data_IF_540415381641
#
_entry.id   IF_540415381641
#
_cell.length_a   1.000
_cell.length_b   1.000
_cell.length_c   1.000
_cell.angle_alpha   90.00
_cell.angle_beta   90.00
_cell.angle_gamma   90.00
#
_symmetry.space_group_name_H-M   'P 1'
#
loop_
_entity.id
_entity.type
_entity.pdbx_description
1 polymer ?
#
# COMPACT_ATOMS: atom_id res chain seq x y z
N UNK A 1 9.43 -21.44 88.84
CA UNK A 1 7.91 -21.00 88.79
C UNK A 1 8.21 -20.42 87.45
N UNK A 2 6.89 -20.50 85.87
CA UNK A 2 6.52 -20.79 85.73
C UNK A 2 6.50 -20.34 84.44
N UNK A 3 5.42 -20.92 83.15
CA UNK A 3 5.00 -21.02 82.10
C UNK A 3 5.10 -19.93 81.36
N UNK A 4 5.66 -19.94 79.61
CA UNK A 4 4.82 -20.33 78.35
C UNK A 4 3.38 -19.60 78.20
N UNK A 5 3.39 -18.42 77.43
CA UNK A 5 2.94 -18.68 76.09
C UNK A 5 2.73 -17.61 75.70
N UNK A 6 2.93 -17.36 74.19
CA UNK A 6 2.43 -16.50 72.91
C UNK A 6 1.50 -15.26 72.86
N UNK A 7 1.54 -14.59 71.62
CA UNK A 7 1.26 -13.48 70.29
C UNK A 7 0.70 -12.50 70.39
N UNK A 8 0.21 -11.03 70.13
CA UNK A 8 0.93 -11.21 68.58
C UNK A 8 0.56 -9.65 68.42
N UNK A 9 1.47 -8.96 67.77
CA UNK A 9 0.88 -7.69 67.41
C UNK A 9 1.30 -6.28 66.72
N UNK A 10 1.63 -5.53 65.66
CA UNK A 10 1.94 -4.60 65.86
C UNK A 10 3.61 -4.25 64.81
N UNK A 11 3.82 -4.16 63.48
CA UNK A 11 3.18 -3.48 62.65
C UNK A 11 4.23 -2.38 62.35
N UNK A 12 5.59 -2.49 61.69
CA UNK A 12 6.27 -1.87 61.56
C UNK A 12 6.97 -1.18 59.78
N UNK A 13 6.57 -0.62 59.44
CA UNK A 13 6.40 0.67 57.96
C UNK A 13 7.68 -0.24 56.96
N UNK A 14 7.23 -0.81 55.98
CA UNK A 14 8.29 -0.75 55.10
C UNK A 14 7.49 -0.55 53.88
N UNK A 15 7.72 0.59 53.70
CA UNK A 15 7.61 1.78 52.14
C UNK A 15 8.44 0.83 50.57
N UNK A 16 7.94 -0.21 50.92
CA UNK A 16 8.22 -1.02 49.29
C UNK A 16 8.49 -0.17 48.43
N UNK A 17 9.27 0.66 47.42
CA UNK A 17 9.30 1.24 46.02
C UNK A 17 8.99 -0.03 45.03
N UNK A 18 7.24 0.15 44.54
CA UNK A 18 6.79 -0.92 43.74
C UNK A 18 7.37 -0.15 42.28
N UNK A 19 8.51 -0.38 41.60
CA UNK A 19 9.29 -0.03 40.34
C UNK A 19 8.15 -1.00 39.40
N UNK A 20 6.94 -0.12 38.90
CA UNK A 20 6.29 -0.84 38.10
C UNK A 20 7.10 -1.40 36.63
N UNK A 21 7.36 -2.56 36.76
CA UNK A 21 8.17 -2.97 34.90
C UNK A 21 6.71 -2.86 34.33
N UNK A 22 7.31 -1.69 33.21
CA UNK A 22 6.62 -1.36 31.80
C UNK A 22 6.29 -2.64 31.19
N UNK A 23 5.50 -3.11 31.60
CA UNK A 23 4.90 -4.05 30.48
C UNK A 23 5.51 -4.15 28.72
N UNK A 24 6.32 -4.73 28.26
CA UNK A 24 6.44 -4.39 27.47
C UNK A 24 5.08 -4.27 26.24
N UNK A 25 5.22 -3.15 25.64
CA UNK A 25 4.03 -2.90 24.95
C UNK A 25 3.64 -4.18 23.96
N UNK A 26 2.53 -4.52 24.12
CA UNK A 26 2.26 -5.92 23.13
C UNK A 26 2.50 -5.36 21.76
N UNK A 27 3.42 -5.61 20.98
CA UNK A 27 3.68 -5.61 19.47
C UNK A 27 2.58 -5.83 19.28
N UNK A 28 1.25 -5.47 17.99
CA UNK A 28 0.49 -6.03 17.44
C UNK A 28 0.74 -6.71 16.53
N UNK A 29 0.43 -7.59 16.51
CA UNK A 29 0.53 -8.70 15.42
C UNK A 29 0.52 -7.91 14.40
N UNK A 30 1.48 -7.79 13.27
CA UNK A 30 0.65 -7.20 11.78
C UNK A 30 0.89 -8.60 10.51
N UNK A 31 -0.17 -8.52 9.93
CA UNK A 31 -0.45 -9.52 8.46
C UNK A 31 -0.74 -8.91 7.60
N UNK A 32 -0.02 -10.17 6.67
CA UNK A 32 -0.02 -9.85 5.24
C UNK A 32 -1.52 -9.76 4.57
N UNK A 33 -2.01 -9.26 3.64
CA UNK A 33 -3.42 -9.16 3.52
C UNK A 33 -3.20 -8.87 2.09
N UNK A 34 -3.85 -9.84 1.15
CA UNK A 34 -3.56 -10.04 -0.33
C UNK A 34 -5.43 -9.92 -1.44
N UNK A 35 -4.89 -8.87 -1.84
CA UNK A 35 -6.04 -8.40 -2.74
C UNK A 35 -6.21 -9.20 -4.34
N UNK A 36 -7.43 -9.96 -4.25
CA UNK A 36 -7.74 -11.15 -5.63
C UNK A 36 -8.74 -10.46 -6.24
N UNK A 37 -8.84 -10.26 -7.38
CA UNK A 37 -10.05 -10.18 -8.03
C UNK A 37 -10.75 -11.78 -8.07
N UNK A 38 -11.85 -11.80 -7.97
CA UNK A 38 -12.36 -13.10 -7.55
C UNK A 38 -13.99 -12.45 -8.83
N UNK A 39 -13.47 -12.25 -10.14
CA UNK A 39 -14.60 -12.00 -10.91
C UNK A 39 -15.61 -13.23 -11.48
N UNK A 40 -16.78 -13.10 -11.57
CA UNK A 40 -17.47 -13.58 -12.18
C UNK A 40 -17.90 -12.55 -13.30
N UNK A 41 -19.02 -13.51 -14.42
CA UNK A 41 -19.03 -12.59 -15.83
C UNK A 41 -20.13 -11.35 -15.35
N UNK A 42 -21.10 -11.59 -14.85
CA UNK A 42 -21.39 -10.52 -14.27
C UNK A 42 -21.47 -9.32 -13.70
N UNK A 43 -20.56 -9.43 -13.01
CA UNK A 43 -19.11 -8.51 -11.70
C UNK A 43 -18.72 -8.47 -11.13
N UNK A 44 -17.85 -7.96 -11.42
CA UNK A 44 -16.24 -7.57 -11.09
C UNK A 44 -16.10 -7.58 -9.75
N UNK A 45 -16.20 -8.64 -8.80
CA UNK A 45 -16.00 -9.01 -7.54
C UNK A 45 -14.40 -8.78 -6.94
N UNK A 46 -14.10 -8.34 -5.82
CA UNK A 46 -12.51 -8.46 -5.32
C UNK A 46 -12.86 -8.98 -4.20
N UNK A 47 -11.71 -9.36 -3.17
CA UNK A 47 -11.68 -10.02 -1.97
C UNK A 47 -10.10 -9.65 -1.66
N UNK A 48 -10.69 -9.48 0.09
CA UNK A 48 -8.69 -9.54 0.63
C UNK A 48 -9.10 -10.73 1.48
N UNK A 49 -7.65 -10.91 1.26
CA UNK A 49 -7.45 -12.26 1.84
C UNK A 49 -6.43 -12.14 3.45
N UNK A 50 -6.64 -12.64 4.35
CA UNK A 50 -5.53 -12.65 5.43
C UNK A 50 -4.39 -14.10 5.09
N UNK A 51 -3.44 -13.89 4.71
CA UNK A 51 -2.73 -14.93 4.14
C UNK A 51 -2.11 -15.35 5.92
N UNK A 52 -1.28 -16.53 5.87
CA UNK A 52 -0.97 -16.86 6.77
C UNK A 52 1.02 -17.72 6.33
N UNK A 53 2.09 -16.79 7.36
CA UNK A 53 3.41 -17.31 6.70
C UNK A 53 4.30 -17.82 7.51
N UNK A 54 4.43 -19.03 7.19
CA UNK A 54 5.61 -19.27 8.06
C UNK A 54 6.40 -19.35 8.08
N UNK A 55 7.59 -18.31 8.85
CA UNK A 55 8.73 -17.56 8.72
C UNK A 55 10.07 -18.94 8.52
N UNK A 56 9.61 -20.01 9.14
CA UNK A 56 10.58 -21.14 9.61
C UNK A 56 10.46 -21.87 8.60
N UNK A 57 9.09 -22.32 7.82
CA UNK A 57 9.10 -23.44 6.86
C UNK A 57 9.78 -22.36 5.37
N UNK A 58 9.68 -21.01 5.78
CA UNK A 58 9.60 -20.29 4.29
C UNK A 58 8.25 -20.17 3.12
N UNK A 59 7.13 -21.01 3.90
CA UNK A 59 6.13 -21.13 3.34
C UNK A 59 4.77 -19.86 3.42
N UNK A 60 4.14 -19.61 2.48
CA UNK A 60 3.04 -18.91 2.37
C UNK A 60 1.73 -19.50 2.08
N UNK A 61 1.10 -20.17 3.18
CA UNK A 61 -0.11 -20.94 2.59
C UNK A 61 -1.60 -20.17 1.83
N UNK A 62 -1.77 -21.03 0.92
CA UNK A 62 -2.98 -20.49 -0.11
C UNK A 62 -3.56 -19.43 0.99
N UNK A 63 -4.55 -19.01 0.34
CA UNK A 63 -5.81 -17.98 1.00
C UNK A 63 -6.68 -18.99 1.35
N UNK A 64 -7.80 -19.07 2.38
CA UNK A 64 -9.08 -19.78 2.22
C UNK A 64 -9.93 -18.76 1.02
N UNK A 65 -10.50 -19.43 0.30
CA UNK A 65 -11.20 -18.70 -0.81
C UNK A 65 -12.42 -18.61 -0.63
N UNK A 66 -13.00 -19.72 0.53
CA UNK A 66 -14.59 -19.77 1.04
C UNK A 66 -14.65 -18.42 2.12
N UNK A 67 -13.42 -18.10 2.76
CA UNK A 67 -13.40 -17.02 3.78
C UNK A 67 -12.40 -16.07 3.86
N UNK A 68 -12.91 -14.99 2.75
CA UNK A 68 -12.43 -13.83 2.66
C UNK A 68 -12.13 -12.83 3.82
N UNK A 69 -11.27 -12.06 4.04
CA UNK A 69 -11.43 -11.10 5.62
C UNK A 69 -12.37 -9.82 5.26
N UNK A 70 -12.69 -9.32 4.10
CA UNK A 70 -14.17 -8.87 3.24
C UNK A 70 -13.90 -8.82 1.87
N UNK A 71 -14.57 -8.06 1.39
CA UNK A 71 -15.00 -8.10 0.00
C UNK A 71 -15.58 -7.16 -0.73
N UNK A 72 -15.33 -6.95 -2.17
CA UNK A 72 -15.78 -5.54 -2.51
C UNK A 72 -16.23 -5.77 -3.88
N UNK A 73 -17.62 -4.71 -4.49
CA UNK A 73 -17.91 -4.96 -5.41
C UNK A 73 -17.97 -3.97 -6.09
N UNK A 74 -17.46 -3.62 -7.31
CA UNK A 74 -17.23 -2.58 -8.53
C UNK A 74 -18.34 -2.45 -8.69
N UNK A 75 -18.84 -1.27 -9.06
CA UNK A 75 -19.85 -0.62 -9.36
C UNK A 75 -20.09 -1.09 -10.92
N UNK A 76 -21.33 -1.52 -11.69
CA UNK A 76 -21.94 -1.88 -12.76
C UNK A 76 -21.53 -0.61 -13.87
N UNK A 77 -20.55 -0.62 -14.15
CA UNK A 77 -20.14 0.57 -15.46
C UNK A 77 -19.98 0.01 -16.78
N UNK A 78 -20.65 0.73 -17.63
CA UNK A 78 -20.80 0.53 -18.81
C UNK A 78 -18.54 1.04 -19.29
N UNK A 79 -18.41 0.03 -19.27
CA UNK A 79 -16.54 -0.33 -19.91
C UNK A 79 -15.64 -0.42 -18.85
N UNK A 80 -16.44 -1.93 -17.80
CA UNK A 80 -15.38 -2.29 -16.96
C UNK A 80 -14.88 -1.43 -16.12
N UNK A 81 -15.29 -1.05 -14.56
CA UNK A 81 -14.97 -0.21 -13.54
C UNK A 81 -13.88 -0.98 -12.56
N UNK A 82 -12.64 -0.27 -12.75
CA UNK A 82 -11.28 -1.02 -12.22
C UNK A 82 -11.50 -0.45 -10.06
N UNK A 83 -11.89 -1.52 -9.41
CA UNK A 83 -11.09 -0.72 -8.38
C UNK A 83 -9.48 -0.53 -7.99
N UNK A 84 -9.18 0.25 -7.34
CA UNK A 84 -7.54 0.70 -6.81
C UNK A 84 -8.08 0.30 -5.38
N UNK A 85 -6.80 -0.39 -5.14
CA UNK A 85 -6.81 -1.25 -3.17
C UNK A 85 -5.14 -0.38 -3.01
N UNK A 86 -5.31 0.26 -2.10
CA UNK A 86 -4.01 1.61 -1.32
C UNK A 86 -4.28 1.73 0.34
N UNK A 87 -2.90 1.15 0.91
CA UNK A 87 -2.84 0.83 2.11
C UNK A 87 -2.98 2.40 2.39
N UNK A 88 -3.93 2.52 3.60
CA UNK A 88 -3.68 3.67 4.67
C UNK A 88 -3.10 3.35 5.74
N UNK A 89 -2.42 4.03 6.36
CA UNK A 89 -1.62 4.02 7.80
C UNK A 89 -1.88 3.17 8.68
N UNK A 90 -0.80 1.77 8.80
CA UNK A 90 -1.38 0.66 10.22
C UNK A 90 -2.01 0.05 9.56
N UNK A 91 -3.44 0.25 9.19
CA UNK A 91 -4.33 -0.69 9.59
C UNK A 91 -5.34 -0.50 8.44
N UNK A 92 -5.66 0.34 7.68
CA UNK A 92 -6.58 0.68 7.00
C UNK A 92 -6.56 0.22 5.46
N UNK A 93 -7.21 -0.61 4.70
CA UNK A 93 -7.05 -0.82 3.07
C UNK A 93 -8.21 0.15 2.98
N UNK A 94 -7.63 1.34 1.23
CA UNK A 94 -9.11 2.55 1.10
C UNK A 94 -8.95 1.48 -0.22
N UNK A 95 -9.82 1.05 -0.57
CA UNK A 95 -10.69 0.48 -2.39
C UNK A 95 -11.26 2.13 -2.59
N UNK A 96 -10.85 2.68 -3.69
CA UNK A 96 -11.28 3.38 -4.64
C UNK A 96 -11.71 2.90 -6.15
N UNK A 97 -12.96 3.62 -6.71
CA UNK A 97 -13.49 3.11 -7.98
C UNK A 97 -12.40 4.20 -8.75
N UNK A 98 -11.85 3.80 -9.67
CA UNK A 98 -10.68 4.50 -10.39
C UNK A 98 -11.34 5.16 -11.62
N UNK A 99 -12.65 5.07 -12.06
CA UNK A 99 -13.31 5.98 -12.59
C UNK A 99 -14.52 6.72 -11.88
N UNK A 100 -13.67 7.47 -10.77
CA UNK A 100 -14.76 8.26 -10.13
C UNK A 100 -16.23 7.50 -10.63
N UNK A 101 -16.86 8.58 -8.92
CA UNK A 101 -18.25 8.34 -8.89
C UNK A 101 -18.90 7.63 -8.43
N UNK A 102 -18.21 6.04 -7.73
CA UNK A 102 -18.28 5.35 -6.48
C UNK A 102 -17.75 5.63 -5.64
N UNK A 103 -18.63 5.05 -4.45
CA UNK A 103 -17.85 5.56 -3.29
C UNK A 103 -16.72 4.86 -2.41
N UNK A 104 -15.73 5.93 -1.86
CA UNK A 104 -14.80 5.36 -1.30
C UNK A 104 -15.08 4.42 0.02
N UNK A 105 -14.68 3.35 0.35
CA UNK A 105 -14.31 2.20 0.97
C UNK A 105 -13.45 2.85 1.67
N UNK A 106 -13.52 2.31 3.03
CA UNK A 106 -12.09 1.90 3.89
C UNK A 106 -12.19 0.88 4.88
N UNK A 107 -11.79 -0.36 4.70
CA UNK A 107 -11.46 -1.20 5.75
C UNK A 107 -10.37 -1.33 6.61
N UNK A 108 -11.18 -0.79 8.08
CA UNK A 108 -10.00 -1.79 9.24
C UNK A 108 -9.71 -2.71 9.27
N UNK A 109 -8.82 -2.93 9.23
CA UNK A 109 -7.75 -4.62 9.35
C UNK A 109 -8.06 -5.14 10.39
N UNK A 110 -7.92 -4.34 11.40
CA UNK A 110 -7.77 -4.67 13.16
C UNK A 110 -9.52 -4.75 13.95
N UNK A 111 -10.46 -3.96 13.43
CA UNK A 111 -11.76 -4.09 13.59
C UNK A 111 -12.47 -5.16 12.93
N UNK A 112 -11.69 -5.72 11.62
CA UNK A 112 -12.57 -6.26 10.47
C UNK A 112 -13.63 -5.84 10.20
N UNK A 113 -13.42 -4.00 9.94
CA UNK A 113 -14.82 -3.28 9.68
C UNK A 113 -15.10 -2.25 8.24
N UNK A 114 -15.88 -2.21 7.61
CA UNK A 114 -16.12 -1.17 6.63
C UNK A 114 -16.51 0.13 6.89
N UNK A 115 -15.86 1.43 6.80
CA UNK A 115 -16.63 2.45 6.57
C UNK A 115 -16.94 3.44 5.07
N UNK A 116 -16.84 3.83 4.85
CA UNK A 116 -17.21 5.03 3.70
C UNK A 116 -16.99 6.59 3.60
N UNK A 117 -16.23 7.02 2.85
CA UNK A 117 -16.29 8.42 2.37
C UNK A 117 -17.04 8.57 1.27
N UNK A 118 -17.10 10.28 0.99
CA UNK A 118 -17.26 10.54 -0.31
C UNK A 118 -17.06 10.25 -1.41
N UNK A 119 -16.91 9.72 -2.95
CA UNK A 119 -16.85 9.15 -3.85
C UNK A 119 -15.24 10.13 -4.13
N UNK A 120 -14.05 9.58 -4.92
CA UNK A 120 -12.75 10.05 -5.24
C UNK A 120 -13.34 11.10 -6.15
N UNK A 121 -13.01 12.42 -6.11
CA UNK A 121 -12.71 13.69 -6.89
C UNK A 121 -12.39 13.01 -8.27
N UNK A 122 -12.86 12.90 -9.48
CA UNK A 122 -12.36 12.50 -10.74
C UNK A 122 -11.84 10.97 -10.61
N UNK A 123 -11.22 10.77 -11.48
CA UNK A 123 -10.88 9.48 -11.61
C UNK A 123 -9.09 9.55 -11.29
N UNK A 124 -9.06 8.46 -11.13
CA UNK A 124 -7.39 7.96 -11.16
C UNK A 124 -7.08 7.97 -12.40
N UNK A 125 -5.91 8.96 -12.61
CA UNK A 125 -5.04 8.77 -14.03
C UNK A 125 -4.57 7.66 -14.37
N UNK A 126 -5.70 7.52 -15.26
CA UNK A 126 -5.10 5.84 -16.38
C UNK A 126 -3.86 6.28 -16.67
N UNK A 127 -3.30 6.64 -17.19
CA UNK A 127 -1.79 6.95 -17.70
C UNK A 127 -0.57 6.51 -16.64
N UNK A 128 -0.70 4.82 -16.90
CA UNK A 128 0.71 4.58 -15.59
C UNK A 128 -0.20 4.07 -14.88
N UNK A 129 0.97 4.20 -13.60
CA UNK A 129 0.50 3.42 -12.34
C UNK A 129 0.36 5.03 -11.66
N UNK A 130 -1.20 4.53 -11.18
CA UNK A 130 -1.88 5.35 -10.60
C UNK A 130 -1.31 6.28 -9.20
N UNK A 131 -1.19 7.19 -8.94
CA UNK A 131 -0.42 7.76 -8.21
C UNK A 131 -0.96 7.77 -6.64
N UNK A 132 -0.78 6.67 -5.92
CA UNK A 132 -1.84 7.24 -4.51
C UNK A 132 -0.59 6.47 -3.58
N UNK A 133 -0.19 7.46 -2.43
CA UNK A 133 0.82 7.51 -1.64
C UNK A 133 -0.02 8.36 -0.19
N UNK A 134 0.55 7.34 0.78
CA UNK A 134 0.31 7.68 2.04
C UNK A 134 1.31 8.37 2.49
N UNK A 135 0.90 9.66 3.05
CA UNK A 135 2.16 10.42 4.03
C UNK A 135 1.47 11.17 5.13
N UNK A 136 2.05 10.72 6.21
CA UNK A 136 1.64 11.63 7.91
C UNK A 136 1.64 12.81 7.60
N UNK A 137 0.62 13.74 7.74
CA UNK A 137 0.12 14.60 8.06
C UNK A 137 0.57 15.56 8.94
N UNK A 138 1.59 16.31 8.89
CA UNK A 138 2.08 17.20 10.24
C UNK A 138 1.08 18.38 10.07
N UNK A 139 0.15 18.73 9.44
CA UNK A 139 -0.89 19.87 9.70
C UNK A 139 -1.42 19.77 11.24
N UNK A 140 -2.60 20.74 11.28
CA UNK A 140 -2.81 21.15 12.28
C UNK A 140 -4.10 20.11 13.17
N UNK A 141 -4.27 18.50 12.55
CA UNK A 141 -4.74 18.03 12.81
C UNK A 141 -3.89 16.29 13.71
N UNK A 142 -2.51 16.46 13.17
CA UNK A 142 -1.76 14.89 13.25
C UNK A 142 -2.15 13.63 12.86
N UNK A 143 -2.94 13.61 11.67
CA UNK A 143 -3.91 12.32 11.17
C UNK A 143 -2.86 12.38 9.68
N UNK A 144 -3.10 10.71 9.32
CA UNK A 144 -2.54 10.71 8.47
C UNK A 144 -3.24 10.79 7.01
N UNK A 145 -2.85 11.13 6.04
CA UNK A 145 -4.09 11.09 4.99
C UNK A 145 -3.02 10.47 3.44
N UNK A 146 -3.95 9.72 2.91
CA UNK A 146 -3.57 9.13 1.97
C UNK A 146 -4.28 10.35 0.35
N UNK A 147 -2.96 10.18 -0.49
CA UNK A 147 -2.40 11.43 -1.48
C UNK A 147 -2.77 10.58 -2.75
N UNK A 148 -3.88 11.20 -3.90
CA UNK A 148 -3.99 10.90 -5.18
C UNK A 148 -3.59 11.72 -6.04
N UNK A 149 -3.22 11.24 -7.23
CA UNK A 149 -3.53 12.26 -8.30
C UNK A 149 -4.86 11.89 -9.15
N UNK A 150 -5.72 12.59 -9.13
CA UNK A 150 -6.82 12.39 -10.44
C UNK A 150 -6.67 13.56 -11.27
N UNK A 151 -7.62 13.14 -12.64
CA UNK A 151 -8.25 13.56 -13.31
C UNK A 151 -9.59 13.70 -13.28
N UNK A 152 -9.85 15.24 -13.41
CA UNK A 152 -11.24 15.33 -13.51
C UNK A 152 -12.27 15.15 -15.12
N UNK A 153 -11.39 14.84 -16.22
CA UNK A 153 -11.51 14.86 -17.39
C UNK A 153 -10.26 15.22 -18.54
N UNK A 154 -10.51 14.95 -19.79
CA UNK A 154 -9.42 15.01 -21.04
C UNK A 154 -9.55 16.30 -21.00
N UNK A 155 -8.10 17.58 -21.11
CA UNK A 155 -7.78 18.29 -21.36
C UNK A 155 -8.25 19.51 -20.48
N UNK A 156 -8.55 18.80 -18.64
CA UNK A 156 -8.31 19.26 -17.52
C UNK A 156 -7.33 19.05 -16.82
N UNK A 157 -6.73 20.14 -15.74
CA UNK A 157 -5.82 19.86 -15.44
C UNK A 157 -5.80 18.78 -14.08
N UNK A 158 -4.53 17.68 -13.97
CA UNK A 158 -4.69 16.77 -12.97
C UNK A 158 -4.85 18.03 -11.32
N UNK A 159 -5.58 17.22 -10.63
CA UNK A 159 -5.81 17.71 -9.32
C UNK A 159 -4.96 16.71 -8.26
N UNK A 160 -4.95 17.07 -7.22
CA UNK A 160 -4.13 16.39 -5.89
C UNK A 160 -5.03 15.96 -5.00
N UNK A 161 -5.48 15.23 -4.72
CA UNK A 161 -6.78 15.06 -3.71
C UNK A 161 -6.06 14.05 -2.56
N UNK A 162 -6.91 14.94 -1.56
CA UNK A 162 -5.74 14.00 -0.19
C UNK A 162 -7.38 13.12 0.93
N UNK A 163 -7.10 12.30 1.05
CA UNK A 163 -8.35 11.26 1.92
C UNK A 163 -7.96 11.45 3.14
N UNK A 164 -8.25 11.69 4.38
CA UNK A 164 -8.48 11.89 5.67
C UNK A 164 -9.66 12.06 6.38
N UNK A 165 -8.83 11.92 7.65
CA UNK A 165 -10.02 11.71 8.82
C UNK A 165 -10.88 12.81 9.25
N UNK A 166 -11.17 14.14 8.54
CA UNK A 166 -11.56 15.46 9.25
C UNK A 166 -12.87 15.52 9.82
N UNK A 167 -12.91 16.33 10.57
CA UNK A 167 -14.18 16.98 11.63
C UNK A 167 -15.28 17.55 9.95
N UNK A 168 -16.67 17.28 9.96
CA UNK A 168 -17.74 17.90 9.33
C UNK A 168 -17.11 19.38 9.18
N UNK A 169 -17.38 20.16 8.09
CA UNK A 169 -17.41 21.59 8.09
C UNK A 169 -18.50 21.78 8.56
N UNK A 170 -19.61 21.75 8.03
CA UNK A 170 -21.00 22.06 7.95
C UNK A 170 -21.58 21.82 9.45
N UNK A 171 -20.39 21.47 10.01
CA UNK A 171 -20.54 21.37 11.70
C UNK A 171 -20.67 23.03 12.32
N UNK A 172 -22.11 23.66 11.89
CA UNK A 172 -22.01 24.83 12.33
C UNK A 172 -21.85 24.83 14.04
N UNK A 173 -21.79 25.66 14.81
CA UNK A 173 -22.06 26.11 15.84
C UNK A 173 -23.50 26.72 16.44
N UNK A 174 -24.10 26.56 15.37
CA UNK A 174 -25.66 26.90 15.53
C UNK A 174 -26.10 26.20 15.37
N UNK A 175 -26.24 24.31 15.11
CA UNK A 175 -26.85 23.53 14.66
C UNK A 175 -27.22 22.92 15.96
N UNK A 176 -27.08 23.20 17.23
CA UNK A 176 -27.20 23.03 18.55
C UNK A 176 -28.51 22.99 18.82
N UNK A 177 -29.30 23.49 18.01
CA UNK A 177 -30.74 24.02 18.22
C UNK A 177 -31.83 23.01 18.06
N UNK A 178 -31.34 22.30 17.17
CA UNK A 178 -32.67 20.94 16.97
C UNK A 178 -32.15 19.51 17.13
N UNK A 179 -31.13 19.05 17.78
CA UNK A 179 -30.56 18.23 18.46
C UNK A 179 -30.79 17.66 19.56
N UNK A 180 -31.92 17.58 20.18
CA UNK A 180 -32.32 17.16 22.21
C UNK A 180 -32.00 15.48 21.76
N UNK A 181 -31.13 15.24 21.40
CA UNK A 181 -30.80 13.75 22.24
C UNK A 181 -29.27 13.42 22.08
N UNK A 182 -28.07 13.17 23.10
CA UNK A 182 -27.54 12.40 23.56
C UNK A 182 -26.32 12.29 22.02
N UNK A 183 -25.06 13.22 21.93
CA UNK A 183 -23.68 12.48 22.39
C UNK A 183 -23.05 13.99 22.13
N UNK A 184 -22.06 14.47 22.92
CA UNK A 184 -21.08 15.27 22.18
C UNK A 184 -19.81 14.44 21.36
N UNK A 185 -20.35 13.81 20.33
CA UNK A 185 -19.77 13.08 18.99
C UNK A 185 -19.80 14.08 17.96
N UNK A 186 -18.73 15.25 18.21
CA UNK A 186 -18.85 15.90 16.79
C UNK A 186 -18.46 15.01 15.71
N UNK A 187 -19.51 15.66 14.42
CA UNK A 187 -18.81 14.41 13.40
C UNK A 187 -18.10 14.22 12.67
N UNK A 188 -16.93 13.24 12.73
CA UNK A 188 -15.75 13.09 11.77
C UNK A 188 -15.93 11.99 11.03
N UNK A 189 -15.60 12.04 9.67
CA UNK A 189 -15.85 11.12 8.57
C UNK A 189 -14.41 11.30 7.96
N UNK A 190 -14.75 10.50 7.02
CA UNK A 190 -12.92 10.11 5.85
C UNK A 190 -13.72 10.91 5.07
N UNK A 191 -13.11 11.92 4.10
CA UNK A 191 -13.27 12.95 3.17
C UNK A 191 -12.07 13.58 2.50
N UNK A 192 -12.23 13.72 0.85
CA UNK A 192 -11.50 13.84 -0.04
C UNK A 192 -11.35 15.55 -0.19
N UNK A 193 -10.00 15.88 -0.55
CA UNK A 193 -9.73 17.63 -0.28
C UNK A 193 -8.93 17.65 -1.55
N UNK A 194 -9.04 18.43 -2.06
CA UNK A 194 -7.96 18.64 -3.07
C UNK A 194 -6.94 19.62 -1.93
N UNK A 195 -5.72 19.13 -2.50
CA UNK A 195 -4.56 20.30 -1.25
C UNK A 195 -3.82 21.02 -1.85
N UNK A 196 -3.66 21.07 -3.20
CA UNK A 196 -2.76 21.64 -3.79
C UNK A 196 -2.87 22.98 -4.30
N UNK A 197 -2.42 24.04 -3.50
CA UNK A 197 -2.46 25.77 -3.71
C UNK A 197 -2.41 25.79 -5.34
N UNK A 198 -1.90 24.85 -6.26
CA UNK A 198 -1.43 25.15 -8.10
C UNK A 198 -1.96 23.83 -8.48
N UNK A 199 -2.34 23.38 -9.53
CA UNK A 199 -2.56 22.06 -10.20
C UNK A 199 -1.02 21.82 -10.28
N UNK A 200 -0.92 20.53 -10.55
CA UNK A 200 0.52 19.72 -10.36
C UNK A 200 0.80 19.66 -11.85
N UNK A 201 2.29 20.23 -11.73
CA UNK A 201 2.78 20.87 -13.11
C UNK A 201 3.39 20.20 -14.48
N UNK A 202 2.16 19.01 -14.42
CA UNK A 202 2.57 17.82 -15.41
C UNK A 202 2.01 18.30 -16.87
N UNK A 203 2.67 17.78 -17.86
CA UNK A 203 2.28 17.95 -19.18
C UNK A 203 0.81 17.32 -19.40
N UNK A 204 -0.40 17.11 -19.65
CA UNK A 204 -1.21 16.66 -20.39
C UNK A 204 -0.94 15.48 -20.70
N UNK A 205 0.09 14.95 -21.32
CA UNK A 205 0.34 14.14 -22.59
C UNK A 205 1.53 13.04 -21.62
N UNK A 206 1.93 13.50 -20.19
CA UNK A 206 2.60 12.70 -18.92
C UNK A 206 2.14 11.65 -18.25
N UNK A 207 2.69 10.72 -18.30
CA UNK A 207 2.06 9.91 -17.10
C UNK A 207 2.83 9.28 -15.79
N UNK A 208 2.37 9.29 -14.92
CA UNK A 208 2.98 8.52 -13.42
C UNK A 208 3.35 7.51 -13.37
N UNK A 209 4.79 7.48 -13.80
CA UNK A 209 5.47 6.25 -13.59
C UNK A 209 6.20 5.60 -12.66
N UNK A 210 6.25 6.56 -11.37
CA UNK A 210 7.39 5.77 -9.89
C UNK A 210 7.05 7.41 -8.99
N UNK A 211 6.65 7.09 -8.21
CA UNK A 211 7.10 8.05 -6.82
C UNK A 211 7.78 7.38 -5.53
N UNK A 212 7.74 7.91 -4.34
CA UNK A 212 8.28 7.52 -3.26
C UNK A 212 7.72 8.79 -2.29
N UNK A 213 7.62 8.20 -1.12
CA UNK A 213 7.81 8.78 0.38
C UNK A 213 9.56 9.83 0.58
N UNK A 214 9.11 10.77 0.76
CA UNK A 214 11.23 11.42 1.20
C UNK A 214 10.99 10.86 2.72
N UNK A 215 12.18 10.18 3.16
CA UNK A 215 12.31 10.59 4.59
C UNK A 215 11.91 11.27 5.66
N UNK A 216 11.83 12.61 5.25
CA UNK A 216 11.28 13.66 6.52
C UNK A 216 9.76 13.60 6.42
N UNK A 217 8.79 12.22 5.81
CA UNK A 217 7.60 12.33 6.16
C UNK A 217 6.64 12.98 5.64
N UNK A 218 7.25 14.17 4.90
CA UNK A 218 6.22 15.30 4.43
C UNK A 218 6.45 15.75 2.66
N UNK A 219 7.52 14.95 2.21
CA UNK A 219 7.97 15.99 0.91
C UNK A 219 7.69 14.25 0.06
N UNK A 220 6.54 14.41 -1.49
CA UNK A 220 6.79 13.23 -2.07
C UNK A 220 7.21 13.48 -3.35
N UNK A 221 8.02 12.52 -3.86
CA UNK A 221 8.42 12.95 -5.22
C UNK A 221 7.84 11.87 -6.16
N UNK A 222 7.39 12.44 -7.65
CA UNK A 222 6.71 12.15 -8.60
C UNK A 222 7.68 12.10 -9.70
N UNK A 223 8.05 11.23 -10.16
CA UNK A 223 8.23 10.79 -11.79
C UNK A 223 6.91 11.16 -12.93
N UNK A 224 7.15 11.55 -14.00
CA UNK A 224 6.32 11.35 -15.14
C UNK A 224 7.47 11.13 -16.39
N UNK A 225 6.41 10.62 -17.43
CA UNK A 225 6.89 10.20 -18.75
C UNK A 225 5.96 10.49 -19.69
N UNK A 226 6.45 11.21 -21.12
CA UNK A 226 5.15 11.41 -21.95
C UNK A 226 6.09 11.71 -23.32
N UNK A 227 5.51 12.44 -24.19
CA UNK A 227 6.33 13.26 -25.84
C UNK A 227 6.99 14.24 -25.67
N UNK A 228 6.91 14.91 -24.66
CA UNK A 228 7.42 15.88 -24.30
C UNK A 228 9.01 16.15 -23.71
N UNK A 229 9.22 14.62 -23.01
CA UNK A 229 10.23 14.28 -21.99
C UNK A 229 9.43 14.32 -20.59
N UNK A 230 10.16 12.83 -19.98
CA UNK A 230 9.71 12.92 -18.56
C UNK A 230 10.54 13.75 -17.63
N UNK A 231 10.18 14.03 -16.33
CA UNK A 231 10.83 14.73 -15.19
C UNK A 231 10.35 14.56 -13.79
N UNK A 232 10.65 14.60 -12.94
CA UNK A 232 10.82 14.57 -12.06
C UNK A 232 10.22 15.42 -10.93
N UNK A 233 9.50 15.66 -10.33
CA UNK A 233 8.58 16.81 -9.04
C UNK A 233 8.82 16.24 -8.03
N UNK A 234 8.45 17.11 -7.02
CA UNK A 234 7.84 16.94 -5.62
C UNK A 234 6.58 17.77 -4.93
N UNK A 235 6.11 17.15 -4.38
CA UNK A 235 5.15 17.26 -3.34
C UNK A 235 5.03 17.80 -1.85
N UNK A 236 5.32 19.27 -1.86
CA UNK A 236 5.53 19.55 -0.06
C UNK A 236 3.97 19.30 0.30
N UNK A 237 3.63 18.54 1.26
CA UNK A 237 2.40 18.34 2.11
C UNK A 237 2.38 19.46 3.08
N UNK A 238 3.10 20.00 3.90
CA UNK A 238 3.08 21.25 4.59
C UNK A 238 2.79 22.77 4.45
N UNK A 239 3.49 22.74 2.76
CA UNK A 239 3.46 23.76 1.84
C UNK A 239 2.63 24.26 0.64
N UNK A 240 1.56 22.78 0.73
CA UNK A 240 1.51 22.44 -0.29
C UNK A 240 1.53 22.87 -1.63
N UNK A 241 2.70 22.83 -2.07
CA UNK A 241 3.34 23.11 -3.10
C UNK A 241 4.51 22.66 -3.89
N UNK A 242 3.78 22.21 -5.43
CA UNK A 242 4.95 21.75 -6.38
C UNK A 242 6.28 22.09 -6.61
N UNK A 243 7.03 21.47 -6.85
CA UNK A 243 8.67 21.63 -7.30
C UNK A 243 8.98 20.88 -8.42
N UNK A 244 9.61 21.19 -9.36
CA UNK A 244 10.30 20.31 -10.34
C UNK A 244 11.74 20.01 -9.74
N UNK A 245 12.54 19.19 -10.36
CA UNK A 245 13.99 18.95 -10.19
C UNK A 245 14.55 18.74 -11.02
N UNK A 246 14.23 18.67 -12.39
CA UNK A 246 14.61 18.29 -13.81
C UNK A 246 14.27 17.19 -15.03
N UNK A 247 14.84 16.78 -15.59
CA UNK A 247 14.46 15.90 -16.92
C UNK A 247 14.87 14.94 -16.43
N UNK A 248 14.96 14.13 -15.63
CA UNK A 248 15.24 12.30 -14.74
C UNK A 248 14.33 12.10 -14.46
N UNK A 249 14.39 10.55 -14.21
CA UNK A 249 12.66 9.86 -13.54
C UNK A 249 13.60 8.76 -12.80
N UNK A 250 12.85 8.65 -11.69
CA UNK A 250 13.28 7.51 -10.63
C UNK A 250 13.31 6.22 -11.50
N UNK A 251 14.44 5.30 -10.93
CA UNK A 251 14.81 4.22 -11.41
C UNK A 251 13.72 2.77 -11.15
N UNK A 252 12.44 2.99 -10.55
CA UNK A 252 11.44 2.02 -9.98
C UNK A 252 10.70 2.30 -10.96
N UNK A 253 9.58 1.83 -10.72
CA UNK A 253 8.13 1.99 -11.12
C UNK A 253 7.30 1.77 -10.03
N UNK A 254 6.32 2.07 -9.77
CA UNK A 254 5.11 2.36 -9.17
C UNK A 254 5.73 3.36 -7.48
N UNK A 255 5.30 2.84 -6.64
CA UNK A 255 6.23 3.13 -5.34
C UNK A 255 7.59 2.95 -5.22
N UNK A 256 8.20 3.46 -5.17
CA UNK A 256 9.54 3.25 -3.86
C UNK A 256 9.39 3.71 -2.42
N UNK A 257 9.74 2.37 -1.44
CA UNK A 257 10.16 2.88 -0.35
C UNK A 257 11.17 3.25 0.06
N UNK A 258 11.32 4.13 1.52
CA UNK A 258 12.40 4.12 1.76
C UNK A 258 12.43 3.39 2.91
N UNK A 259 13.66 2.41 3.31
CA UNK A 259 14.25 1.75 4.28
C UNK A 259 15.61 2.12 4.82
N UNK A 260 15.73 2.56 5.85
CA UNK A 260 16.02 2.74 6.85
C UNK A 260 17.83 2.27 7.17
N UNK A 261 17.66 1.26 6.96
CA UNK A 261 19.02 0.21 7.06
C UNK A 261 20.03 0.38 5.84
N UNK A 262 19.31 0.61 4.74
CA UNK A 262 19.50 0.39 3.61
C UNK A 262 20.08 2.35 3.59
N UNK A 263 19.09 3.08 3.90
CA UNK A 263 19.33 4.13 3.55
C UNK A 263 18.72 4.82 1.77
N UNK A 264 18.09 3.77 1.32
CA UNK A 264 17.29 4.02 -0.16
C UNK A 264 16.46 3.93 0.00
N UNK A 265 15.62 4.54 -1.58
CA UNK A 265 14.78 4.04 -1.91
C UNK A 265 14.97 2.69 -2.34
N UNK A 266 13.73 1.78 -2.43
CA UNK A 266 13.75 0.80 -3.05
C UNK A 266 12.72 0.49 -3.72
N UNK A 267 12.87 0.26 -5.18
CA UNK A 267 11.28 -0.36 -5.61
C UNK A 267 11.35 -1.32 -7.20
N UNK A 268 10.69 -1.77 -7.68
CA UNK A 268 10.37 -2.48 -8.52
C UNK A 268 11.24 -1.79 -9.37
N UNK A 269 12.21 -2.51 -10.26
CA UNK A 269 13.14 -2.22 -11.17
C UNK A 269 12.11 -1.79 -12.62
N UNK A 270 12.32 -0.10 -13.30
CA UNK A 270 11.60 0.27 -14.22
C UNK A 270 11.35 -0.70 -15.47
N UNK A 271 12.51 -1.01 -15.82
CA UNK A 271 12.25 -1.97 -17.68
C UNK A 271 12.58 -3.37 -16.93
N UNK A 272 13.08 -4.01 -16.27
CA UNK A 272 13.57 -5.39 -15.68
C UNK A 272 12.55 -5.83 -15.08
N UNK A 273 11.44 -6.66 -15.05
CA UNK A 273 10.54 -7.51 -14.65
C UNK A 273 11.11 -8.52 -13.67
N UNK A 274 10.75 -8.81 -12.23
CA UNK A 274 11.27 -9.53 -11.67
C UNK A 274 12.24 -9.11 -10.41
N UNK A 275 13.14 -7.54 -10.42
CA UNK A 275 14.38 -7.05 -10.06
C UNK A 275 13.58 -5.98 -9.41
N UNK A 276 14.03 -6.19 -7.98
CA UNK A 276 14.32 -4.84 -7.68
C UNK A 276 15.40 -4.00 -7.54
N UNK A 277 15.46 -2.48 -7.68
CA UNK A 277 16.75 -1.48 -7.26
C UNK A 277 16.20 -0.86 -6.06
N UNK A 278 17.63 -0.30 -5.83
CA UNK A 278 18.39 0.96 -4.83
C UNK A 278 18.35 2.00 -5.44
N UNK A 279 18.30 2.97 -4.94
CA UNK A 279 18.67 4.11 -5.61
C UNK A 279 19.22 5.82 -4.03
N UNK A 280 20.16 6.14 -4.00
CA UNK A 280 19.77 6.98 -2.91
C UNK A 280 18.71 8.10 -2.97
N UNK A 281 18.55 8.59 -1.81
CA UNK A 281 17.19 9.45 -1.39
C UNK A 281 17.57 10.70 -1.97
N UNK A 282 16.68 11.20 -3.14
CA UNK A 282 16.86 12.38 -4.15
C UNK A 282 16.57 13.95 -3.36
N UNK A 283 18.05 14.48 -3.87
CA UNK A 283 17.76 16.11 -2.73
C UNK A 283 16.42 16.83 -2.87
N UNK A 284 16.28 17.41 -1.65
CA UNK A 284 14.31 18.07 -2.14
C UNK A 284 14.73 19.54 -2.94
N UNK A 285 16.55 19.94 -3.12
CA UNK A 285 17.01 21.30 -3.39
C UNK A 285 17.50 21.29 -5.10
N UNK A 286 18.13 19.65 -5.37
CA UNK A 286 18.56 19.73 -5.98
C UNK A 286 18.04 19.01 -7.72
N UNK A 287 18.62 19.48 -8.43
CA UNK A 287 18.37 19.03 -9.76
C UNK A 287 19.10 17.68 -10.25
N UNK A 288 19.98 17.01 -9.38
CA UNK A 288 20.82 15.95 -9.94
C UNK A 288 19.82 14.72 -9.81
N UNK A 289 19.92 14.03 -10.28
CA UNK A 289 19.35 12.62 -10.53
C UNK A 289 19.74 11.89 -8.78
N UNK A 290 19.06 11.00 -8.22
CA UNK A 290 19.95 10.15 -7.42
C UNK A 290 20.71 9.14 -7.85
N UNK A 291 22.02 9.02 -7.14
CA UNK A 291 22.76 7.99 -7.46
C UNK A 291 22.20 6.61 -8.04
N UNK A 292 22.08 5.75 -8.69
CA UNK A 292 20.97 4.39 -9.02
C UNK A 292 22.50 3.95 -8.82
N UNK A 293 22.17 2.98 -7.88
CA UNK A 293 23.30 1.84 -6.79
C UNK A 293 23.09 0.76 -7.57
N UNK A 294 21.95 -0.01 -7.65
CA UNK A 294 21.85 -1.49 -7.43
C UNK A 294 20.62 -2.28 -8.08
N UNK A 295 20.56 -3.32 -8.74
CA UNK A 295 19.60 -4.37 -8.96
C UNK A 295 19.55 -5.41 -8.40
N UNK A 296 18.74 -6.18 -7.87
CA UNK A 296 18.77 -7.53 -7.76
C UNK A 296 17.62 -8.66 -8.21
N UNK A 297 17.77 -9.19 -8.61
CA UNK A 297 16.49 -10.11 -8.87
C UNK A 297 16.11 -11.02 -7.92
N UNK A 298 15.28 -10.70 -7.31
CA UNK A 298 14.16 -11.63 -6.12
C UNK A 298 13.69 -12.88 -6.80
N UNK A 299 13.85 -13.11 -7.76
CA UNK A 299 13.88 -15.07 -8.21
C UNK A 299 14.65 -15.77 -8.56
N UNK A 300 15.84 -15.31 -7.98
CA UNK A 300 16.90 -16.40 -7.63
C UNK A 300 16.39 -17.40 -6.53
N UNK A 301 15.15 -17.64 -6.41
CA UNK A 301 14.61 -18.57 -5.42
C UNK A 301 13.08 -18.91 -6.21
N UNK A 302 12.81 -18.53 -6.89
CA UNK A 302 11.13 -19.06 -8.06
C UNK A 302 11.98 -19.75 -8.88
N UNK A 303 11.84 -20.95 -8.41
CA UNK A 303 12.31 -21.98 -9.37
C UNK A 303 11.22 -22.43 -10.77
N UNK A 304 10.76 -21.22 -11.11
CA UNK A 304 9.55 -21.53 -12.36
C UNK A 304 10.77 -20.73 -13.20
N UNK A 305 10.79 -21.99 -14.28
CA UNK A 305 10.90 -21.70 -15.62
C UNK A 305 10.27 -20.75 -16.58
N UNK A 306 9.54 -19.60 -16.09
CA UNK A 306 8.43 -18.60 -16.63
C UNK A 306 8.68 -17.16 -16.72
N UNK A 307 10.43 -17.16 -17.08
CA UNK A 307 10.72 -15.56 -16.49
C UNK A 307 10.30 -14.68 -17.68
N UNK A 308 9.34 -15.28 -18.96
CA UNK A 308 9.22 -14.77 -19.84
C UNK A 308 7.41 -14.68 -20.06
N UNK A 309 6.83 -15.05 -18.87
CA UNK A 309 5.59 -15.21 -19.00
C UNK A 309 5.07 -14.08 -17.36
N UNK A 310 5.15 -13.16 -17.71
CA UNK A 310 5.21 -12.08 -16.22
C UNK A 310 4.69 -11.14 -16.93
N UNK A 311 3.78 -10.55 -16.22
CA UNK A 311 2.27 -9.76 -17.05
C UNK A 311 2.87 -8.20 -15.90
N UNK A 312 2.86 -8.35 -14.56
CA UNK A 312 3.09 -6.83 -13.77
C UNK A 312 3.19 -7.79 -12.19
N UNK A 313 3.82 -6.82 -11.38
CA UNK A 313 4.10 -7.11 -10.11
C UNK A 313 3.93 -5.55 -9.49
N UNK A 314 3.43 -5.90 -7.84
CA UNK A 314 3.36 -4.89 -7.03
C UNK A 314 4.91 -5.36 -5.89
N UNK A 315 4.82 -4.33 -5.10
CA UNK A 315 5.78 -4.66 -4.12
C UNK A 315 5.55 -3.64 -2.83
N UNK A 316 5.70 -4.08 -1.54
CA UNK A 316 5.19 -3.94 -0.09
C UNK A 316 6.29 -4.07 0.66
N UNK A 317 6.78 -2.77 0.88
CA UNK A 317 7.71 -2.45 2.53
C UNK A 317 6.68 -3.31 3.86
N UNK A 318 7.45 -3.67 4.32
CA UNK A 318 7.41 -4.27 5.48
C UNK A 318 7.69 -4.53 6.95
N UNK A 319 8.83 -3.19 6.81
CA UNK A 319 9.95 -2.84 7.59
C UNK A 319 10.70 -3.78 7.74
N UNK A 320 11.99 -3.39 8.43
CA UNK A 320 13.12 -4.08 8.96
C UNK A 320 13.83 -4.22 7.44
N UNK A 321 13.91 -3.75 6.42
CA UNK A 321 14.60 -3.87 5.31
C UNK A 321 13.85 -5.45 4.62
N UNK A 322 12.88 -5.72 4.89
CA UNK A 322 12.09 -6.95 4.36
C UNK A 322 11.09 -6.07 3.68
N UNK A 323 10.36 -6.96 2.42
CA UNK A 323 9.74 -6.81 1.42
C UNK A 323 8.96 -7.62 1.00
N UNK A 324 7.22 -7.67 0.20
CA UNK A 324 6.80 -8.11 -0.33
C UNK A 324 6.36 -8.26 -1.68
N UNK A 325 6.86 -9.00 -2.64
CA UNK A 325 6.55 -8.99 -4.10
C UNK A 325 5.12 -9.95 -4.15
N UNK A 326 3.85 -9.35 -5.29
CA UNK A 326 3.41 -10.42 -5.73
C UNK A 326 3.52 -9.99 -7.70
N UNK A 327 3.30 -10.91 -7.75
CA UNK A 327 3.28 -10.95 -9.32
C UNK A 327 1.85 -11.77 -10.12
N UNK A 328 2.20 -11.82 -11.25
CA UNK A 328 0.78 -13.41 -11.88
C UNK A 328 2.06 -13.58 -13.11
N UNK A 329 1.88 -15.00 -12.76
CA UNK A 329 2.29 -15.60 -13.74
C UNK A 329 1.32 -16.55 -14.68
N UNK A 330 1.68 -16.60 -16.05
CA UNK A 330 0.82 -17.36 -17.14
C UNK A 330 1.60 -18.84 -16.78
N UNK A 331 0.57 -20.09 -16.50
CA UNK A 331 0.91 -21.23 -16.63
C UNK A 331 0.88 -21.68 -17.74
N UNK A 332 1.63 -22.84 -18.47
CA UNK A 332 1.14 -23.19 -19.69
C UNK A 332 -0.28 -24.35 -19.60
N UNK A 333 -0.90 -24.50 -20.99
CA UNK A 333 -1.85 -25.40 -20.61
C UNK A 333 -1.19 -26.63 -20.26
N UNK A 334 -1.74 -27.46 -19.62
CA UNK A 334 -1.49 -29.05 -19.33
C UNK A 334 -1.55 -29.92 -20.20
N UNK A 335 -0.54 -30.75 -20.64
CA UNK A 335 -0.80 -31.58 -22.00
C UNK A 335 -0.91 -33.07 -21.66
N UNK A 336 -2.18 -32.94 -20.58
CA UNK A 336 -2.64 -33.55 -19.90
C UNK A 336 -4.28 -34.25 -19.44
N UNK A 337 -5.04 -34.04 -20.69
CA UNK A 337 -6.32 -34.55 -20.96
C UNK A 337 -6.60 -34.41 -22.67
N UNK A 338 -6.20 -35.90 -23.18
CA UNK A 338 -6.86 -36.05 -24.16
C UNK A 338 -8.24 -36.79 -23.76
N UNK A 339 -9.00 -35.53 -23.86
CA UNK A 339 -10.46 -35.51 -24.29
C UNK A 339 -11.00 -34.64 -25.48
N UNK A 340 -11.21 -35.25 -26.21
CA UNK A 340 -11.97 -34.45 -27.08
C UNK A 340 -13.06 -33.62 -26.80
N UNK A 341 -12.47 -31.97 -27.20
CA UNK A 341 -13.80 -31.05 -27.34
C UNK A 341 -13.55 -30.14 -25.72
N UNK A 342 -12.92 -28.95 -26.44
CA UNK A 342 -12.78 -27.62 -25.94
C UNK A 342 -11.41 -27.10 -25.13
N UNK A 343 -10.89 -26.82 -25.64
CA UNK A 343 -10.19 -24.69 -25.27
C UNK A 343 -9.37 -25.19 -24.21
N UNK A 344 -8.27 -26.09 -23.85
CA UNK A 344 -7.30 -26.06 -23.29
C UNK A 344 -6.56 -24.63 -22.98
N UNK A 345 -7.34 -23.66 -22.50
CA UNK A 345 -6.33 -22.27 -21.86
C UNK A 345 -5.41 -22.60 -20.74
N UNK A 346 -4.48 -21.86 -21.00
CA UNK A 346 -3.65 -21.62 -19.67
C UNK A 346 -4.21 -21.28 -18.73
N UNK A 347 -3.83 -21.20 -17.37
CA UNK A 347 -4.02 -20.50 -15.99
C UNK A 347 -3.41 -19.47 -15.95
N UNK A 348 -3.76 -18.68 -14.64
CA UNK A 348 -3.08 -17.47 -14.37
C UNK A 348 -3.07 -18.18 -12.56
N UNK A 349 -1.49 -17.90 -11.98
CA UNK A 349 -0.92 -18.00 -10.65
C UNK A 349 -0.62 -16.53 -10.31
N UNK A 350 -1.05 -16.19 -8.90
CA UNK A 350 -0.42 -15.54 -8.32
C UNK A 350 0.64 -15.33 -7.18
N UNK A 351 2.24 -15.45 -7.31
CA UNK A 351 2.87 -15.70 -6.70
C UNK A 351 2.98 -14.33 -5.76
N UNK A 352 3.01 -14.78 -4.79
CA UNK A 352 3.68 -13.86 -3.55
C UNK A 352 5.03 -14.55 -2.92
N UNK A 353 6.02 -13.34 -2.50
CA UNK A 353 7.00 -13.73 -2.10
C UNK A 353 7.84 -12.61 -1.45
N UNK A 354 8.44 -12.79 -0.03
CA UNK A 354 8.70 -12.20 0.96
C UNK A 354 9.98 -12.48 1.25
N UNK A 355 10.42 -11.23 1.28
CA UNK A 355 12.56 -11.30 1.08
C UNK A 355 12.90 -10.22 2.01
N UNK A 356 13.81 -10.04 2.30
CA UNK A 356 14.98 -9.19 3.04
C UNK A 356 15.56 -8.87 2.10
N UNK A 357 16.29 -7.63 2.46
CA UNK A 357 17.54 -6.91 1.56
C UNK A 357 18.41 -6.34 2.45
N UNK A 358 20.08 -6.46 2.22
CA UNK A 358 20.75 -5.54 2.51
C UNK A 358 21.73 -5.37 1.53
N UNK A 359 22.70 -4.58 2.33
CA UNK A 359 24.31 -4.34 0.72
C UNK A 359 25.00 -5.27 2.06
N UNK A 360 26.04 -5.72 1.00
CA UNK A 360 27.31 -6.36 1.49
C UNK A 360 28.42 -5.76 1.51
N UNK A 361 29.48 -6.59 1.92
CA UNK A 361 30.93 -6.05 2.34
C UNK A 361 31.56 -4.89 0.98
N UNK A 362 30.74 -4.81 -0.20
CA UNK A 362 31.39 -3.96 -1.96
C UNK A 362 30.55 -3.36 -1.81
N UNK A 363 28.63 -3.28 -0.86
CA UNK A 363 28.14 -2.37 -1.31
C UNK A 363 26.90 -2.99 -2.06
N UNK A 364 27.06 -3.96 -2.83
CA UNK A 364 26.23 -4.93 -3.39
C UNK A 364 24.94 -5.04 -2.79
N UNK A 365 23.84 -4.80 -3.57
CA UNK A 365 22.76 -5.27 -2.85
C UNK A 365 22.36 -7.25 -3.25
N UNK A 366 22.06 -7.54 -1.53
CA UNK A 366 21.76 -8.58 -1.76
C UNK A 366 20.58 -9.59 -0.95
N UNK A 367 19.79 -10.49 -1.62
CA UNK A 367 18.88 -10.53 -0.23
C UNK A 367 19.22 -11.54 0.99
N UNK A 368 18.49 -11.43 1.85
CA UNK A 368 18.27 -11.78 3.19
C UNK A 368 18.01 -13.54 3.28
N UNK A 369 18.57 -13.87 4.32
CA UNK A 369 18.38 -15.49 3.64
C UNK A 369 16.82 -15.59 4.78
N UNK A 370 16.20 -15.01 5.41
CA UNK A 370 14.82 -14.68 5.91
C UNK A 370 13.74 -14.85 4.33
N UNK A 371 12.74 -16.04 4.19
CA UNK A 371 12.44 -15.44 2.86
C UNK A 371 11.63 -16.43 2.83
N UNK A 372 9.99 -16.28 2.26
CA UNK A 372 8.92 -17.34 2.55
C UNK A 372 8.23 -16.69 1.46
N UNK A 373 7.82 -17.51 0.20
CA UNK A 373 6.91 -17.88 -0.98
C UNK A 373 6.13 -18.63 -1.03
N UNK A 374 4.88 -18.28 -1.45
CA UNK A 374 3.82 -19.20 -2.10
C UNK A 374 3.43 -18.98 -3.59
N UNK A 375 2.16 -19.63 -4.04
CA UNK A 375 2.28 -19.81 -5.94
C UNK A 375 0.74 -20.64 -5.42
N UNK A 376 -0.69 -19.57 -5.68
CA UNK A 376 -1.82 -19.91 -5.71
C UNK A 376 -2.52 -19.86 -7.07
N UNK A 377 -3.56 -20.55 -7.96
CA UNK A 377 -3.94 -20.50 -8.76
C UNK A 377 -5.25 -19.12 -8.75
N UNK A 378 -5.38 -18.46 -9.79
CA UNK A 378 -6.35 -17.56 -9.99
C UNK A 378 -7.55 -18.05 -10.07
N UNK A 379 -8.62 -17.21 -10.26
CA UNK A 379 -9.64 -17.69 -11.01
C UNK A 379 -9.64 -17.84 -12.49
N UNK A 380 -10.18 -18.63 -13.44
CA UNK A 380 -10.49 -18.37 -15.16
C UNK A 380 -10.68 -16.96 -15.49
N UNK A 381 -11.68 -16.23 -14.64
CA UNK A 381 -12.23 -15.27 -15.20
C UNK A 381 -11.22 -13.91 -14.67
N UNK A 382 -9.82 -14.21 -14.49
CA UNK A 382 -9.13 -13.41 -13.74
C UNK A 382 -8.93 -12.25 -15.09
N UNK A 383 -9.01 -10.83 -14.28
CA UNK A 383 -8.82 -9.58 -14.87
C UNK A 383 -7.62 -9.47 -15.38
N UNK A 384 -6.99 -8.86 -16.53
CA UNK A 384 -5.63 -9.40 -17.11
C UNK A 384 -5.08 -7.62 -16.31
N UNK A 385 -6.17 -6.79 -16.73
CA UNK A 385 -6.03 -5.60 -16.34
C UNK A 385 -5.54 -5.23 -14.68
N UNK A 386 -6.02 -6.18 -13.60
CA UNK A 386 -5.98 -5.94 -12.18
C UNK A 386 -4.71 -6.53 -12.02
N UNK A 387 -3.97 -6.07 -10.96
CA UNK A 387 -2.36 -6.78 -10.99
C UNK A 387 -2.88 -6.86 -9.09
N UNK A 388 -3.32 -8.25 -8.35
CA UNK A 388 -2.71 -8.13 -7.34
C UNK A 388 -1.90 -7.51 -6.21
N UNK A 389 -2.16 -7.02 -5.65
CA UNK A 389 -1.66 -6.51 -4.42
C UNK A 389 -1.66 -7.02 -3.19
N UNK A 390 -0.23 -6.68 -2.33
CA UNK A 390 -0.62 -7.26 -0.88
C UNK A 390 -0.07 -5.95 0.20
N UNK A 391 -0.58 -6.36 1.45
CA UNK A 391 -0.71 -4.83 2.40
C UNK A 391 0.20 -5.36 3.35
N UNK A 392 1.08 -4.92 4.53
CA UNK A 392 1.52 -5.50 5.96
C UNK A 392 1.04 -4.56 6.66
N UNK A 393 -0.50 -5.07 7.45
CA UNK A 393 -0.71 -4.62 7.89
C UNK A 393 -0.98 -4.58 10.00
#
# INVERSE_FOLDING_TARGET
MSRRRRNDGGEADGRASKTARRRPAQTKMKHLYLVLDDGDEATTTYTIHKLDVDDDAGIIHAPDVDRPATRFAAAPAAGGGQMHFLAMAGKNIVAVDGQGGGPTAVYDTEAAALTFASPLPGRLSSSGAGLAVVVEDGGHGGGEALYALTSLGERMPASFEALSWARDPCASPSSLLFSSSSSPGRHYYWSWKNVADTPPPFAEEEAVTAYAVHPDGRTIFVSTTGGGGGGTYSFDTERRKWRRHGDWVLPFRGQGYFDGELDAWVGLHREVHGRVCACQVASRGGARPPEYRETLDYDSVSSSRSKNRRQRATLTYMGDGMFCAVETCETPPTSSSSSEGGGGGGGVEVHVTVFGLKYNRRGELQARVRRAAGAFPLPKQHVPSFSPVAFWM
#
